data_IF_118250457889
#
_entry.id   IF_118250457889
#
_cell.length_a   1.000
_cell.length_b   1.000
_cell.length_c   1.000
_cell.angle_alpha   90.00
_cell.angle_beta   90.00
_cell.angle_gamma   90.00
#
_symmetry.space_group_name_H-M   'P 1'
#
loop_
_entity.id
_entity.type
_entity.pdbx_description
1 polymer ?
#
# COMPACT_ATOMS: atom_id res chain seq x y z
N UNK A 1 -16.63 3.75 -12.03
CA UNK A 1 -16.40 2.19 -11.75
C UNK A 1 -15.32 2.08 -10.57
N UNK A 2 -15.74 1.08 -9.75
CA UNK A 2 -14.43 0.91 -8.52
C UNK A 2 -13.65 0.14 -9.06
N UNK A 3 -12.36 0.50 -8.62
CA UNK A 3 -11.37 0.07 -9.06
C UNK A 3 -10.68 -0.76 -7.80
N UNK A 4 -11.79 -2.11 -7.75
CA UNK A 4 -11.40 -3.18 -6.64
C UNK A 4 -10.31 -3.72 -6.70
N UNK A 5 -9.89 -4.02 -8.31
CA UNK A 5 -8.64 -4.39 -8.27
C UNK A 5 -6.91 -3.73 -7.36
N UNK A 6 -7.49 -2.58 -6.80
CA UNK A 6 -6.65 -1.66 -6.66
C UNK A 6 -6.33 -1.88 -4.82
N UNK A 7 -5.27 -2.97 -4.23
CA UNK A 7 -5.19 -3.31 -2.96
C UNK A 7 -3.87 -2.95 -2.68
N UNK A 8 -3.89 -3.31 -1.13
CA UNK A 8 -2.18 -3.81 -0.93
C UNK A 8 -2.48 -4.47 0.43
N UNK A 9 -1.62 -5.64 1.03
CA UNK A 9 -1.58 -6.36 2.29
C UNK A 9 -0.48 -6.02 3.46
N UNK A 10 -1.04 -5.83 4.15
CA UNK A 10 -0.40 -5.23 5.49
C UNK A 10 -0.03 -6.44 6.45
N UNK A 11 1.20 -7.37 6.59
CA UNK A 11 1.43 -8.12 7.44
C UNK A 11 1.81 -7.52 9.07
N UNK A 12 0.79 -7.76 9.87
CA UNK A 12 1.14 -6.76 10.88
C UNK A 12 2.33 -7.64 11.43
N UNK A 13 2.42 -8.93 11.96
CA UNK A 13 3.42 -9.63 12.31
C UNK A 13 5.17 -9.97 11.68
N UNK A 14 5.33 -9.18 10.73
CA UNK A 14 5.97 -9.18 9.92
C UNK A 14 6.84 -8.12 9.73
N UNK A 15 5.79 -6.95 9.71
CA UNK A 15 5.86 -5.61 9.14
C UNK A 15 6.38 -5.30 7.40
N UNK A 16 5.58 -6.77 7.15
CA UNK A 16 5.70 -6.75 5.48
C UNK A 16 4.93 -6.34 4.70
N UNK A 17 4.92 -5.59 3.85
CA UNK A 17 3.73 -4.73 2.68
C UNK A 17 3.86 -5.58 1.57
N UNK A 18 2.52 -5.71 0.73
CA UNK A 18 2.78 -6.46 -0.47
C UNK A 18 1.55 -5.85 -1.18
N UNK A 19 2.10 -5.34 -2.63
CA UNK A 19 1.66 -4.68 -3.35
C UNK A 19 1.33 -5.74 -4.83
N UNK A 20 0.70 -6.04 -4.96
CA UNK A 20 0.35 -7.21 -6.20
C UNK A 20 0.65 -6.53 -7.32
N UNK A 21 1.18 -6.85 -8.55
CA UNK A 21 1.64 -6.77 -9.81
C UNK A 21 0.31 -5.96 -10.40
N UNK A 22 -1.29 -6.80 -10.53
CA UNK A 22 -2.13 -5.85 -11.23
C UNK A 22 -2.17 -4.80 -10.65
N UNK A 23 -2.05 -4.12 -9.10
CA UNK A 23 -2.52 -2.88 -8.84
C UNK A 23 -1.08 -1.98 -9.34
N UNK A 24 -0.21 -2.80 -9.49
CA UNK A 24 1.11 -1.70 -9.99
C UNK A 24 1.26 -1.76 -11.45
N UNK A 25 0.67 -2.31 -12.20
CA UNK A 25 -0.13 -1.95 -13.38
C UNK A 25 -1.11 -1.07 -13.77
N UNK A 26 -2.47 -1.14 -13.14
CA UNK A 26 -3.38 -0.22 -12.61
C UNK A 26 -2.73 1.39 -12.69
N UNK A 27 -1.64 1.21 -11.99
CA UNK A 27 -1.06 2.69 -11.76
C UNK A 27 0.16 3.18 -12.27
N UNK A 28 0.08 2.40 -13.62
CA UNK A 28 1.34 2.52 -14.61
C UNK A 28 2.35 2.41 -14.33
N UNK A 29 3.14 1.05 -14.17
CA UNK A 29 4.02 0.19 -13.86
C UNK A 29 4.68 1.20 -13.12
N UNK A 30 4.82 2.28 -12.00
CA UNK A 30 5.81 2.47 -11.28
C UNK A 30 7.04 2.37 -10.56
N UNK A 31 8.16 2.96 -11.53
CA UNK A 31 9.65 2.24 -10.53
C UNK A 31 9.88 2.47 -9.15
N UNK A 32 8.71 3.35 -8.23
CA UNK A 32 9.05 3.39 -7.35
C UNK A 32 7.89 4.41 -6.24
N UNK A 33 7.75 3.85 -5.46
CA UNK A 33 6.48 4.42 -4.50
C UNK A 33 6.81 4.99 -3.45
N UNK A 34 5.89 5.57 -2.59
CA UNK A 34 5.60 6.45 -1.82
C UNK A 34 4.75 6.16 -0.88
N UNK A 35 4.88 6.17 0.30
CA UNK A 35 3.43 5.54 1.20
C UNK A 35 3.37 6.61 2.30
N UNK A 36 2.22 7.31 2.22
CA UNK A 36 2.02 8.92 2.81
C UNK A 36 0.62 8.38 3.85
N UNK A 37 0.79 8.29 4.91
CA UNK A 37 -0.81 8.31 5.61
C UNK A 37 -1.00 9.60 6.32
N UNK A 38 -2.27 9.74 6.18
CA UNK A 38 -2.92 11.35 6.86
C UNK A 38 -4.18 10.87 7.97
N UNK A 39 -3.08 11.08 8.88
CA UNK A 39 -4.08 10.60 10.61
C UNK A 39 -4.92 11.56 10.78
N UNK A 40 -5.27 13.01 10.03
CA UNK A 40 -6.08 13.65 10.40
C UNK A 40 -7.73 13.57 9.10
N UNK A 41 -7.32 12.58 8.01
CA UNK A 41 -8.15 12.11 7.42
C UNK A 41 -8.99 10.72 7.35
N UNK A 42 -7.88 10.04 8.11
CA UNK A 42 -7.51 8.66 7.99
C UNK A 42 -7.66 7.91 6.65
N UNK A 43 -6.56 8.33 6.09
CA UNK A 43 -6.38 7.74 4.74
C UNK A 43 -4.85 7.73 4.60
N UNK A 44 -4.84 6.70 3.44
CA UNK A 44 -3.45 5.90 3.33
C UNK A 44 -3.28 6.50 1.83
N UNK A 45 -2.18 7.19 1.42
CA UNK A 45 -1.36 7.32 0.02
C UNK A 45 -1.31 6.71 -0.51
N UNK A 46 -0.71 6.02 -1.33
CA UNK A 46 0.26 5.16 -2.47
C UNK A 46 0.73 6.14 -3.43
N UNK A 47 1.71 6.57 -3.13
CA UNK A 47 2.25 7.57 -4.78
C UNK A 47 3.20 7.22 -5.47
N UNK A 48 2.38 7.55 -6.88
CA UNK A 48 3.34 6.43 -7.64
C UNK A 48 4.74 7.84 -8.33
N UNK A 49 6.36 7.32 -8.47
CA UNK A 49 7.31 8.23 -8.63
C UNK A 49 7.74 7.42 -9.86
N UNK A 50 8.19 8.25 -10.76
CA UNK A 50 9.14 7.87 -11.96
C UNK A 50 10.67 8.15 -11.57
N UNK A 51 10.97 8.45 -10.38
CA UNK A 51 12.68 8.94 -10.17
C UNK A 51 12.84 8.25 -8.92
N UNK A 52 14.31 7.92 -8.65
CA UNK A 52 15.03 7.66 -7.17
C UNK A 52 14.15 8.63 -6.45
N UNK A 53 13.46 8.02 -5.13
CA UNK A 53 13.51 8.94 -3.77
C UNK A 53 13.84 8.57 -3.09
N UNK A 54 14.16 9.96 -1.56
CA UNK A 54 14.71 9.64 -0.83
C UNK A 54 13.71 9.46 0.51
N UNK A 55 13.94 9.29 1.52
CA UNK A 55 13.31 9.24 2.76
C UNK A 55 12.51 8.18 2.96
N UNK A 56 11.86 8.67 3.78
CA UNK A 56 10.81 7.41 4.79
C UNK A 56 9.59 7.17 3.72
N UNK A 57 9.36 6.03 3.66
CA UNK A 57 8.74 5.40 3.21
C UNK A 57 8.59 5.07 1.17
N UNK A 58 9.81 5.61 1.18
CA UNK A 58 10.13 5.51 -0.48
C UNK A 58 10.58 3.87 -0.80
N UNK A 59 10.38 3.47 -1.45
CA UNK A 59 10.14 1.80 -1.99
C UNK A 59 10.63 1.66 -3.40
N UNK A 60 11.34 0.77 -3.72
CA UNK A 60 11.27 0.67 -5.59
C UNK A 60 10.45 -0.69 -5.89
N UNK A 61 10.20 -0.73 -6.40
CA UNK A 61 8.96 -1.61 -7.02
C UNK A 61 9.61 -2.67 -7.87
N UNK A 62 10.52 -2.73 -8.95
CA UNK A 62 10.57 -3.09 -9.81
C UNK A 62 9.14 -4.18 -10.57
N UNK A 63 8.54 -3.16 -10.67
CA UNK A 63 7.06 -3.42 -11.33
C UNK A 63 7.18 -3.57 -12.43
N UNK A 64 8.06 -3.55 -13.31
CA UNK A 64 8.25 -3.83 -14.95
C UNK A 64 8.89 -5.60 -15.17
N UNK A 65 9.46 -5.58 -14.40
CA UNK A 65 10.35 -7.09 -13.69
C UNK A 65 9.29 -8.23 -13.52
N UNK A 66 8.27 -8.34 -12.71
CA UNK A 66 7.64 -8.78 -11.74
C UNK A 66 6.14 -9.84 -12.84
N UNK A 67 6.17 -10.73 -12.91
CA UNK A 67 5.36 -11.46 -13.33
C UNK A 67 4.18 -11.58 -12.52
N UNK A 68 3.12 -11.80 -13.45
CA UNK A 68 1.65 -11.88 -13.66
C UNK A 68 1.58 -11.95 -12.00
N UNK A 69 1.51 -13.14 -11.39
CA UNK A 69 1.53 -13.48 -10.51
C UNK A 69 2.18 -13.17 -9.19
N UNK A 70 3.19 -12.24 -9.20
CA UNK A 70 3.98 -11.74 -8.17
C UNK A 70 3.70 -10.57 -7.80
N UNK A 71 4.16 -9.97 -6.29
CA UNK A 71 3.90 -8.96 -5.83
C UNK A 71 4.83 -8.30 -5.48
N UNK A 72 5.20 -6.68 -5.36
CA UNK A 72 6.29 -6.17 -4.82
C UNK A 72 6.26 -6.20 -3.30
N UNK A 73 7.17 -6.60 -2.46
CA UNK A 73 6.80 -6.96 -1.64
C UNK A 73 8.41 -5.91 -0.42
N UNK A 74 8.35 -5.23 0.57
CA UNK A 74 8.69 -4.61 1.25
C UNK A 74 8.93 -4.36 3.01
N UNK A 75 9.67 -4.21 3.65
CA UNK A 75 9.56 -3.66 5.13
C UNK A 75 9.19 -2.81 5.64
N UNK A 76 8.75 -2.68 6.53
CA UNK A 76 8.29 -1.51 7.07
C UNK A 76 7.55 -1.46 9.08
N UNK A 77 8.41 -1.57 9.39
CA UNK A 77 7.94 -1.51 10.80
C UNK A 77 7.68 0.15 11.23
N UNK A 78 7.89 1.02 10.54
CA UNK A 78 7.41 2.43 10.93
C UNK A 78 6.02 2.74 10.58
N UNK A 79 5.88 2.27 9.21
CA UNK A 79 4.71 1.94 8.44
C UNK A 79 3.32 1.39 9.59
N UNK A 80 3.58 0.13 9.98
CA UNK A 80 3.31 -0.28 10.87
C UNK A 80 2.48 -0.39 12.09
N UNK A 81 3.44 0.48 12.87
CA UNK A 81 3.43 1.24 13.99
C UNK A 81 2.44 1.62 13.84
N UNK A 82 2.75 3.13 12.57
CA UNK A 82 1.99 4.15 12.86
C UNK A 82 0.35 3.81 12.59
N UNK A 83 -0.09 2.36 11.67
CA UNK A 83 -1.55 2.22 11.81
C UNK A 83 -2.45 1.48 12.75
N UNK A 84 -0.69 1.24 13.58
CA UNK A 84 -1.50 0.54 14.74
C UNK A 84 -1.55 1.63 15.71
N UNK A 85 -0.90 2.37 16.08
CA UNK A 85 -1.26 4.06 16.75
C UNK A 85 -2.95 4.29 16.27
N UNK A 86 -2.62 4.25 14.86
CA UNK A 86 -4.35 5.03 14.20
C UNK A 86 -5.71 4.08 14.27
N UNK A 87 -5.03 2.71 14.31
CA UNK A 87 -6.34 1.78 14.26
C UNK A 87 -6.12 0.61 15.58
N UNK A 88 -7.57 1.32 16.33
CA UNK A 88 -6.95 0.23 17.57
C UNK A 88 -7.34 -1.20 17.27
N UNK A 89 -7.89 -1.70 16.27
CA UNK A 89 -8.46 -2.71 16.15
C UNK A 89 -7.68 -3.65 15.16
N UNK A 90 -6.61 -2.91 15.37
CA UNK A 90 -5.11 -3.88 14.38
C UNK A 90 -4.71 -4.52 15.11
N UNK A 91 -4.71 -5.51 15.08
CA UNK A 91 -3.95 -6.66 15.97
C UNK A 91 -2.33 -6.90 15.39
N UNK A 92 -1.39 -7.23 16.56
CA UNK A 92 0.15 -7.14 15.99
C UNK A 92 0.32 -8.27 15.06
N UNK A 93 -0.49 -9.42 15.19
CA UNK A 93 -0.30 -11.25 14.74
C UNK A 93 -1.01 -11.41 13.65
N UNK A 94 -1.73 -10.47 12.96
CA UNK A 94 -2.58 -10.83 11.78
C UNK A 94 -2.76 -9.96 10.46
N UNK A 95 -2.34 -10.14 9.59
CA UNK A 95 -2.82 -10.00 8.04
C UNK A 95 -3.66 -8.74 7.73
N UNK A 96 -3.33 -7.56 7.13
CA UNK A 96 -4.89 -6.89 6.60
C UNK A 96 -4.62 -6.75 5.47
N UNK A 97 -5.94 -6.13 4.72
CA UNK A 97 -5.89 -5.65 3.46
C UNK A 97 -6.65 -4.40 3.59
N UNK A 98 -5.78 -3.83 2.12
CA UNK A 98 -6.74 -2.17 2.01
C UNK A 98 -6.98 -2.66 0.86
N UNK A 99 -8.57 -2.42 0.53
CA UNK A 99 -9.26 -2.98 -0.80
C UNK A 99 -9.81 -1.46 -1.38
N UNK A 100 -10.38 -1.52 -2.63
CA UNK A 100 -10.70 -0.23 -3.36
C UNK A 100 -10.35 0.89 -3.14
N UNK A 101 -8.61 0.92 -3.18
CA UNK A 101 -8.02 1.98 -3.60
C UNK A 101 -8.41 2.40 -4.60
N UNK A 102 -8.86 4.20 -4.58
CA UNK A 102 -9.15 4.95 -5.73
C UNK A 102 -7.63 5.71 -6.54
N UNK A 103 -7.78 5.72 -7.88
CA UNK A 103 -6.70 5.73 -8.24
C UNK A 103 -6.90 7.36 -8.97
N UNK A 104 -6.31 8.01 -8.30
CA UNK A 104 -6.49 9.99 -9.23
C UNK A 104 -5.11 10.14 -9.68
N UNK A 105 -5.74 10.02 -11.09
CA UNK A 105 -4.42 9.82 -11.87
C UNK A 105 -3.94 11.39 -11.74
N UNK A 106 -4.39 12.46 -12.19
CA UNK A 106 -3.91 13.63 -11.78
C UNK A 106 -3.08 14.07 -11.25
N UNK A 107 -3.40 13.37 -10.26
CA UNK A 107 -1.60 13.30 -8.49
C UNK A 107 -0.79 12.31 -9.31
N UNK A 108 -1.17 10.76 -9.33
CA UNK A 108 -0.12 10.01 -9.19
C UNK A 108 -0.19 8.94 -8.09
N UNK A 109 -1.38 9.27 -7.73
CA UNK A 109 -1.87 8.20 -6.28
C UNK A 109 -2.80 7.79 -6.49
N UNK A 110 -2.93 6.44 -5.47
CA UNK A 110 -3.94 6.02 -5.22
C UNK A 110 -4.05 6.33 -3.58
N UNK A 111 -5.69 6.38 -3.34
CA UNK A 111 -6.07 6.53 -1.92
C UNK A 111 -6.97 5.43 -1.52
N UNK A 112 -6.51 5.28 -0.34
CA UNK A 112 -6.97 3.93 0.70
C UNK A 112 -7.90 4.85 1.80
N UNK A 113 -9.26 4.52 2.20
CA UNK A 113 -9.41 4.53 3.13
C UNK A 113 -9.02 3.40 4.28
N UNK A 114 -8.72 4.25 5.34
CA UNK A 114 -8.25 3.43 6.48
C UNK A 114 -9.67 3.02 7.32
N UNK A 115 -10.60 3.56 7.08
CA UNK A 115 -11.80 2.59 7.77
C UNK A 115 -12.20 1.44 7.23
N UNK A 116 -11.88 1.40 6.09
CA UNK A 116 -11.95 0.26 5.20
C UNK A 116 -10.91 -1.14 5.42
N UNK A 117 -10.20 -0.76 6.23
CA UNK A 117 -9.12 -2.31 6.45
C UNK A 117 -9.83 -2.99 6.66
N UNK A 118 -9.43 -4.68 6.27
CA UNK A 118 -10.05 -5.88 6.52
C UNK A 118 -9.04 -6.99 7.14
N UNK A 119 -9.13 -7.16 8.19
CA UNK A 119 -8.75 -8.70 8.96
C UNK A 119 -8.97 -9.83 7.73
N UNK A 120 -7.12 -10.01 7.01
CA UNK A 120 -7.59 -11.87 6.13
C UNK A 120 -7.03 -12.71 7.50
N UNK A 121 -8.42 -13.52 6.45
CA UNK A 121 -8.73 -14.78 7.56
C UNK A 121 -7.72 -16.10 6.52
N UNK A 122 -7.35 -16.58 7.80
CA UNK A 122 -6.23 -17.78 7.28
C UNK A 122 -6.94 -19.13 7.13
#
# INVERSE_FOLDING_TARGET
>A
MSDSSITMALDMKKGRIRIHKNTLHILGDPQYIQILVNDATMQLALKCIDKPCSGDQCHKTNAKNLDADESCEFYSFALVSKLRELIKEIDAKHTYRLTNGKHVKSHGIALFELSSIEKVES
#
